data_IF_920002709918
#
_entry.id   IF_920002709918
#
_cell.length_a   1.000
_cell.length_b   1.000
_cell.length_c   1.000
_cell.angle_alpha   90.00
_cell.angle_beta   90.00
_cell.angle_gamma   90.00
#
_symmetry.space_group_name_H-M   'P 1'
#
loop_
_entity.id
_entity.type
_entity.pdbx_description
1 polymer ?
#
# COMPACT_ATOMS: atom_id res chain seq x y z
N UNK A 1 33.91 -61.45 34.87
CA UNK A 1 32.64 -61.37 34.45
C UNK A 1 32.07 -59.96 35.45
N UNK A 2 32.74 -58.71 35.19
CA UNK A 2 32.91 -58.18 33.77
C UNK A 2 31.72 -57.66 33.26
N UNK A 3 31.25 -56.40 32.94
CA UNK A 3 32.42 -55.22 32.93
C UNK A 3 31.51 -54.04 32.61
N UNK A 4 32.00 -53.23 33.29
CA UNK A 4 31.79 -51.57 32.95
C UNK A 4 31.84 -51.00 31.71
N UNK A 5 30.73 -50.19 31.45
CA UNK A 5 31.10 -48.83 30.30
C UNK A 5 29.52 -48.26 29.92
N UNK A 6 29.42 -47.02 30.73
CA UNK A 6 29.35 -45.84 30.04
C UNK A 6 28.96 -45.33 28.88
N UNK A 7 27.87 -45.07 28.52
CA UNK A 7 27.42 -43.70 27.65
C UNK A 7 26.50 -43.33 27.77
N UNK A 8 26.45 -41.26 26.99
CA UNK A 8 25.60 -40.59 28.06
C UNK A 8 24.26 -40.30 26.99
N UNK A 9 23.85 -38.78 27.25
CA UNK A 9 22.32 -38.64 27.37
C UNK A 9 21.59 -38.31 26.39
N UNK A 10 20.55 -38.29 26.08
CA UNK A 10 19.28 -37.78 25.35
C UNK A 10 18.64 -36.42 25.48
N UNK A 11 19.29 -35.19 25.55
CA UNK A 11 18.24 -34.30 26.27
C UNK A 11 17.23 -33.86 25.38
N UNK A 12 15.95 -34.36 25.99
CA UNK A 12 14.97 -33.55 24.85
C UNK A 12 14.33 -31.65 25.68
N UNK A 13 14.77 -30.68 25.32
CA UNK A 13 14.57 -29.72 26.01
C UNK A 13 13.09 -29.65 25.36
N UNK A 14 11.94 -29.59 26.69
CA UNK A 14 10.71 -29.33 26.78
C UNK A 14 10.61 -27.51 25.99
N UNK A 15 10.86 -27.42 25.34
CA UNK A 15 10.22 -26.03 24.95
C UNK A 15 8.88 -25.39 25.83
N UNK A 16 8.97 -24.59 26.79
CA UNK A 16 8.23 -24.04 27.32
C UNK A 16 7.42 -23.05 26.16
N UNK A 17 6.62 -23.30 25.29
CA UNK A 17 5.72 -22.03 24.30
C UNK A 17 5.36 -21.11 25.70
N UNK A 18 5.79 -20.39 26.19
CA UNK A 18 5.60 -19.19 27.16
C UNK A 18 4.21 -18.62 26.04
N UNK A 19 2.82 -19.13 26.29
CA UNK A 19 1.79 -18.53 26.06
C UNK A 19 2.09 -16.82 26.56
N UNK A 20 1.76 -15.80 25.98
CA UNK A 20 1.39 -14.40 26.27
C UNK A 20 0.61 -14.58 26.85
N UNK A 21 0.25 -13.67 27.83
CA UNK A 21 -1.49 -13.39 28.20
C UNK A 21 -1.54 -12.40 27.30
N UNK A 22 -2.76 -13.01 26.75
CA UNK A 22 -3.36 -11.41 26.36
C UNK A 22 -3.92 -10.35 27.29
N UNK A 23 -3.50 -9.44 27.89
CA UNK A 23 -3.57 -8.28 28.56
C UNK A 23 -5.08 -7.66 27.84
N UNK A 24 -6.44 -9.00 28.61
CA UNK A 24 -7.45 -7.55 28.27
C UNK A 24 -7.16 -6.48 28.37
N UNK A 25 -6.82 -5.18 27.57
CA UNK A 25 -6.92 -3.81 28.17
C UNK A 25 -8.20 -3.76 28.26
N UNK A 26 -8.78 -3.26 29.69
CA UNK A 26 -10.30 -2.54 29.46
C UNK A 26 -10.42 -1.39 29.49
N UNK A 27 -11.17 -1.27 28.35
CA UNK A 27 -11.72 0.08 27.55
C UNK A 27 -12.35 0.65 28.23
N UNK A 28 -12.18 1.47 28.86
CA UNK A 28 -13.37 2.53 29.56
C UNK A 28 -14.61 3.02 28.80
N UNK A 29 -15.15 2.74 28.31
CA UNK A 29 -16.33 3.02 27.11
C UNK A 29 -17.36 4.25 27.71
N UNK A 30 -16.94 4.97 29.04
CA UNK A 30 -17.27 6.46 29.13
C UNK A 30 -16.32 7.16 28.70
N UNK A 31 -15.36 7.14 28.58
CA UNK A 31 -14.43 8.35 28.76
C UNK A 31 -14.40 8.90 27.28
N UNK A 32 -15.04 10.38 27.62
CA UNK A 32 -15.08 11.26 25.95
C UNK A 32 -14.10 11.38 25.13
N UNK A 33 -12.79 11.31 25.38
CA UNK A 33 -11.49 11.02 24.73
C UNK A 33 -10.97 9.99 23.49
N UNK A 34 -11.58 8.73 24.57
CA UNK A 34 -11.82 7.19 23.68
C UNK A 34 -13.18 7.70 22.94
N UNK A 35 -14.02 7.85 22.79
CA UNK A 35 -15.03 7.60 21.99
C UNK A 35 -14.96 8.46 20.42
N UNK A 36 -14.23 9.44 20.42
CA UNK A 36 -14.13 10.47 19.34
C UNK A 36 -13.22 10.13 18.39
N UNK A 37 -13.26 9.39 17.80
CA UNK A 37 -11.99 9.90 16.69
C UNK A 37 -12.49 10.83 15.55
N UNK A 38 -11.50 11.28 15.07
CA UNK A 38 -11.25 12.63 14.65
C UNK A 38 -11.93 12.46 12.94
N UNK A 39 -11.68 10.89 12.90
CA UNK A 39 -12.33 10.29 11.58
C UNK A 39 -13.05 9.47 11.33
N UNK A 40 -14.43 9.42 11.90
CA UNK A 40 -14.98 8.34 12.08
C UNK A 40 -15.16 7.29 10.65
N UNK A 41 -15.48 8.00 9.64
CA UNK A 41 -16.02 7.17 8.38
C UNK A 41 -14.16 6.53 7.91
N UNK A 42 -13.18 7.18 8.22
CA UNK A 42 -11.83 6.43 8.19
C UNK A 42 -11.64 4.94 8.34
N UNK A 43 -11.73 5.34 10.05
CA UNK A 43 -12.06 4.14 10.92
C UNK A 43 -12.83 2.71 10.73
N UNK A 44 -14.23 3.27 10.34
CA UNK A 44 -15.17 2.76 10.06
C UNK A 44 -14.95 1.78 8.52
N UNK A 45 -14.59 2.44 7.42
CA UNK A 45 -13.51 1.78 6.26
C UNK A 45 -12.76 0.76 6.73
N UNK A 46 -11.65 0.83 7.75
CA UNK A 46 -10.93 0.16 7.63
C UNK A 46 -11.41 -1.05 8.28
N UNK A 47 -11.96 -0.94 9.53
CA UNK A 47 -12.94 -1.83 9.93
C UNK A 47 -13.95 -2.89 8.66
N UNK A 48 -14.44 -2.04 8.00
CA UNK A 48 -14.76 -2.24 7.27
C UNK A 48 -14.48 -3.74 6.33
N UNK A 49 -13.01 -3.56 5.57
CA UNK A 49 -12.36 -4.25 5.27
C UNK A 49 -11.88 -5.50 5.74
N UNK A 50 -11.59 -5.26 6.94
CA UNK A 50 -10.76 -6.14 8.18
C UNK A 50 -11.70 -7.29 7.87
N UNK A 51 -13.03 -6.62 8.10
CA UNK A 51 -13.96 -7.79 8.99
C UNK A 51 -14.86 -8.20 7.25
N UNK A 52 -13.95 -8.14 5.81
CA UNK A 52 -14.65 -8.69 4.77
C UNK A 52 -16.00 -8.24 4.28
N UNK A 53 -16.28 -7.09 4.68
CA UNK A 53 -17.71 -6.35 4.74
C UNK A 53 -17.62 -5.18 3.59
N UNK A 54 -17.37 -6.07 2.09
CA UNK A 54 -17.02 -5.12 0.80
C UNK A 54 -17.96 -4.17 0.55
N UNK A 55 -19.60 -4.38 0.58
CA UNK A 55 -20.43 -3.15 0.37
C UNK A 55 -20.06 -2.12 1.73
N UNK A 56 -20.48 -2.56 2.51
CA UNK A 56 -19.77 -1.46 4.04
C UNK A 56 -18.56 -0.58 3.36
N UNK A 57 -17.41 -1.02 3.36
CA UNK A 57 -15.98 -0.85 2.97
C UNK A 57 -16.45 0.34 1.72
N UNK A 58 -16.99 0.22 0.64
CA UNK A 58 -17.64 0.55 -0.92
C UNK A 58 -18.47 2.09 0.12
N UNK A 59 -18.84 1.36 0.80
CA UNK A 59 -20.04 2.94 1.18
C UNK A 59 -18.96 3.81 2.17
N UNK A 60 -18.44 3.36 2.91
CA UNK A 60 -18.03 4.62 4.23
C UNK A 60 -16.39 4.82 3.11
N UNK A 61 -16.19 4.45 2.04
CA UNK A 61 -14.66 4.91 1.40
C UNK A 61 -15.77 6.13 0.49
N UNK A 62 -16.96 6.62 -0.42
CA UNK A 62 -17.87 7.49 -0.60
C UNK A 62 -17.76 8.90 0.66
N UNK A 63 -17.96 8.28 1.63
CA UNK A 63 -17.60 9.64 2.67
C UNK A 63 -16.66 10.06 3.29
N UNK A 64 -16.90 10.68 3.74
CA UNK A 64 -15.58 11.61 3.83
C UNK A 64 -14.28 12.31 3.52
N UNK A 65 -13.35 12.79 3.61
CA UNK A 65 -12.10 13.39 2.95
C UNK A 65 -10.94 12.06 2.31
N UNK A 66 -10.26 12.69 1.76
CA UNK A 66 -8.93 11.93 1.42
C UNK A 66 -9.30 10.24 0.33
N UNK A 67 -10.76 10.43 -0.58
CA UNK A 67 -11.01 8.87 -1.20
C UNK A 67 -10.29 8.24 -1.79
N UNK A 68 -9.03 9.05 -2.38
CA UNK A 68 -7.97 8.48 -3.05
C UNK A 68 -7.43 7.63 -2.45
N UNK A 69 -6.63 8.25 -1.27
CA UNK A 69 -5.82 7.58 -0.16
C UNK A 69 -6.68 6.62 0.61
N UNK A 70 -7.44 6.67 0.80
CA UNK A 70 -8.66 5.31 1.52
C UNK A 70 -8.46 3.94 0.38
N UNK A 71 -8.88 4.41 -1.08
CA UNK A 71 -8.87 3.37 -1.98
C UNK A 71 -7.52 2.90 -1.82
N UNK A 72 -6.13 3.36 -2.04
CA UNK A 72 -4.98 2.73 -2.35
C UNK A 72 -4.29 2.36 -0.47
N UNK A 73 -5.11 2.20 0.43
CA UNK A 73 -5.01 1.79 1.39
C UNK A 73 -5.81 0.37 1.37
N UNK A 74 -7.11 0.72 1.54
CA UNK A 74 -8.16 -0.42 1.18
C UNK A 74 -7.79 -1.51 0.39
N UNK A 75 -7.16 -1.29 -1.39
CA UNK A 75 -6.00 -1.77 -2.13
C UNK A 75 -5.19 -2.56 -1.27
N UNK A 76 -4.43 -2.14 -0.40
CA UNK A 76 -3.46 -2.39 0.11
C UNK A 76 -3.30 -3.30 0.86
N UNK A 77 -4.28 -3.50 2.09
CA UNK A 77 -5.05 -4.08 2.93
C UNK A 77 -5.71 -5.47 2.45
N UNK A 78 -6.49 -5.21 1.58
CA UNK A 78 -7.06 -6.50 0.59
C UNK A 78 -6.01 -7.18 0.40
N UNK A 79 -5.33 -6.98 -0.74
CA UNK A 79 -3.89 -7.69 -0.61
C UNK A 79 -3.00 -8.41 0.28
N UNK A 80 -2.82 -7.74 1.84
CA UNK A 80 -2.10 -8.17 2.53
C UNK A 80 -2.82 -9.49 3.02
N UNK A 81 -4.32 -9.38 3.49
CA UNK A 81 -5.41 -10.12 3.82
C UNK A 81 -5.01 -11.28 2.77
N UNK A 82 -5.66 -11.01 1.33
CA UNK A 82 -5.30 -11.97 0.48
C UNK A 82 -3.80 -13.40 0.57
N UNK A 83 -3.00 -12.30 0.90
CA UNK A 83 -1.79 -13.11 0.91
C UNK A 83 -1.52 -14.09 2.27
N UNK A 84 -1.82 -13.53 3.29
CA UNK A 84 -1.83 -14.17 4.56
C UNK A 84 -2.77 -15.46 4.22
N UNK A 85 -4.03 -14.95 3.85
CA UNK A 85 -5.24 -16.17 3.48
C UNK A 85 -5.07 -17.10 2.90
N UNK A 86 -3.97 -16.93 2.16
CA UNK A 86 -3.40 -18.08 0.80
C UNK A 86 -2.17 -19.22 1.98
N UNK A 87 -1.18 -18.31 2.80
CA UNK A 87 -0.34 -19.10 2.96
C UNK A 87 -0.98 -20.07 3.79
N UNK A 88 -2.12 -19.93 4.59
CA UNK A 88 -3.13 -20.67 5.55
C UNK A 88 -3.41 -22.27 4.75
N UNK A 89 -3.35 -22.64 3.61
CA UNK A 89 -3.74 -23.39 2.65
C UNK A 89 -5.26 -24.41 2.10
N UNK A 90 -5.93 -23.80 3.21
CA UNK A 90 -7.00 -24.27 3.51
C UNK A 90 -7.73 -23.35 3.13
N UNK A 91 -8.13 -21.96 2.67
CA UNK A 91 -9.18 -20.69 2.48
C UNK A 91 -8.76 -20.21 0.99
N UNK A 92 -8.71 -21.01 -0.27
CA UNK A 92 -8.41 -20.09 -1.63
C UNK A 92 -9.62 -19.31 -2.21
N UNK A 93 -10.66 -20.08 -1.56
CA UNK A 93 -12.03 -18.84 -2.12
C UNK A 93 -11.68 -17.87 -1.41
N UNK A 94 -11.25 -17.38 -0.04
CA UNK A 94 -11.31 -16.07 0.76
C UNK A 94 -10.18 -15.40 0.24
N UNK A 95 -8.95 -16.38 -0.48
CA UNK A 95 -7.83 -15.11 -0.89
C UNK A 95 -8.08 -14.74 -2.30
N UNK A 96 -8.82 -15.13 -2.66
CA UNK A 96 -9.51 -15.09 -4.34
C UNK A 96 -10.63 -13.66 -3.96
N UNK A 97 -11.73 -13.65 -3.07
CA UNK A 97 -12.78 -12.79 -3.14
C UNK A 97 -11.95 -11.68 -2.62
N UNK A 98 -10.75 -11.97 -1.71
CA UNK A 98 -9.82 -10.49 -1.06
C UNK A 98 -9.40 -9.64 -2.11
N UNK A 99 -8.77 -10.54 -3.05
CA UNK A 99 -7.98 -10.40 -4.51
C UNK A 99 -8.92 -9.55 -5.52
N UNK A 100 -10.23 -10.32 -5.39
CA UNK A 100 -11.19 -9.07 -6.29
C UNK A 100 -11.55 -8.19 -5.90
N UNK A 101 -11.91 -8.21 -4.37
CA UNK A 101 -12.23 -6.88 -3.48
C UNK A 101 -11.30 -5.56 -3.58
N UNK A 102 -9.75 -6.09 -3.58
CA UNK A 102 -8.69 -5.45 -3.59
C UNK A 102 -8.59 -4.62 -5.32
N UNK A 103 -9.02 -5.53 -6.45
CA UNK A 103 -9.16 -4.80 -7.50
C UNK A 103 -10.14 -3.77 -8.11
N UNK A 104 -11.03 -4.27 -6.91
CA UNK A 104 -12.27 -2.95 -7.14
C UNK A 104 -11.77 -1.46 -6.53
N UNK A 105 -10.79 -1.71 -5.21
CA UNK A 105 -10.36 0.05 -4.76
C UNK A 105 -9.36 0.16 -5.45
N UNK A 106 -8.51 -0.57 -6.66
CA UNK A 106 -7.17 -0.41 -7.15
C UNK A 106 -8.20 0.42 -8.17
N UNK A 107 -9.19 -0.32 -8.55
CA UNK A 107 -9.77 0.78 -10.25
C UNK A 107 -10.32 1.86 -9.61
N UNK A 108 -11.15 2.35 -8.64
CA UNK A 108 -11.68 3.82 -7.93
C UNK A 108 -10.36 4.21 -7.99
N UNK A 109 -9.00 4.24 -6.93
CA UNK A 109 -8.23 4.72 -7.40
C UNK A 109 -7.93 5.61 -8.33
N UNK A 110 -7.31 4.61 -9.40
CA UNK A 110 -7.00 5.17 -10.87
C UNK A 110 -8.08 5.71 -11.47
N UNK A 111 -9.39 5.70 -11.22
CA UNK A 111 -10.28 6.52 -11.83
C UNK A 111 -10.36 7.68 -11.05
N UNK A 112 -10.28 7.86 -10.14
CA UNK A 112 -9.81 8.69 -9.04
C UNK A 112 -8.85 10.05 -9.63
N UNK A 113 -7.58 9.24 -9.87
CA UNK A 113 -6.57 9.64 -10.57
C UNK A 113 -7.30 10.66 -11.86
N UNK A 114 -7.56 9.63 -12.62
CA UNK A 114 -7.97 10.46 -13.77
C UNK A 114 -8.95 11.29 -14.27
N UNK A 115 -9.84 11.28 -13.11
CA UNK A 115 -10.64 12.39 -12.87
C UNK A 115 -10.13 13.57 -12.84
N UNK A 116 -9.42 13.57 -11.64
CA UNK A 116 -8.62 14.75 -10.79
C UNK A 116 -7.77 15.35 -11.95
N UNK A 117 -6.66 14.58 -12.94
CA UNK A 117 -5.79 14.90 -13.92
C UNK A 117 -6.53 15.49 -15.33
N UNK A 118 -7.66 14.91 -15.76
CA UNK A 118 -8.55 15.52 -16.59
C UNK A 118 -9.35 17.10 -16.22
N UNK A 119 -9.17 17.01 -14.81
CA UNK A 119 -9.84 18.02 -14.24
C UNK A 119 -8.90 19.18 -13.91
N UNK A 120 -7.49 19.49 -13.61
CA UNK A 120 -6.51 19.90 -13.48
C UNK A 120 -5.22 19.10 -13.13
N UNK A 121 -4.68 19.60 -14.45
CA UNK A 121 -3.25 18.48 -14.18
C UNK A 121 -2.28 18.42 -13.26
N UNK A 122 -2.02 20.28 -13.00
CA UNK A 122 -0.88 20.92 -11.62
C UNK A 122 -1.64 20.26 -10.37
N UNK A 123 -3.29 20.50 -10.14
CA UNK A 123 -3.41 20.40 -8.71
C UNK A 123 -3.48 18.69 -8.73
N UNK A 124 -3.57 17.68 -9.48
CA UNK A 124 -3.65 16.56 -9.38
C UNK A 124 -2.27 15.81 -9.52
N UNK A 125 -1.27 16.32 -9.87
CA UNK A 125 -0.03 16.25 -9.61
C UNK A 125 0.65 16.53 -7.68
N UNK A 126 -0.27 18.02 -7.74
CA UNK A 126 0.00 18.03 -6.10
C UNK A 126 -0.72 17.41 -4.90
N UNK A 127 -1.63 16.66 -5.78
CA UNK A 127 -2.75 16.00 -4.92
C UNK A 127 -1.49 14.92 -4.38
N UNK A 128 -0.94 14.32 -5.77
CA UNK A 128 0.45 12.50 -5.42
C UNK A 128 1.22 12.86 -4.62
N UNK A 129 1.78 14.42 -4.75
CA UNK A 129 2.61 14.59 -3.72
C UNK A 129 2.49 15.32 -1.87
N UNK A 130 0.96 15.41 -1.84
CA UNK A 130 0.71 16.30 -0.80
C UNK A 130 0.80 15.03 0.42
N UNK A 131 1.53 15.38 1.82
CA UNK A 131 1.48 14.59 3.04
C UNK A 131 0.35 14.80 3.50
N UNK A 132 -0.08 13.16 3.85
CA UNK A 132 -1.28 12.97 4.27
C UNK A 132 -1.82 12.67 5.92
N UNK A 133 -1.31 13.37 6.48
CA UNK A 133 -1.47 13.54 7.94
C UNK A 133 -2.45 12.11 8.94
N UNK A 134 -3.56 11.93 8.29
CA UNK A 134 -4.27 10.95 8.82
C UNK A 134 -3.64 9.28 8.44
N UNK A 135 -2.61 8.90 7.20
CA UNK A 135 -1.88 8.21 6.61
C UNK A 135 -0.56 8.39 6.98
N UNK A 136 0.25 8.72 8.18
CA UNK A 136 1.45 8.27 9.05
C UNK A 136 2.23 9.21 7.90
N UNK A 137 1.44 10.67 7.45
CA UNK A 137 2.28 11.83 6.59
C UNK A 137 2.71 11.07 5.38
N UNK A 138 2.26 9.99 4.70
CA UNK A 138 2.65 9.30 3.46
C UNK A 138 1.80 9.97 2.49
N UNK A 139 2.66 10.16 1.41
CA UNK A 139 2.07 10.54 -0.04
C UNK A 139 1.17 9.52 -0.77
N UNK A 140 -0.08 9.82 -1.52
CA UNK A 140 -0.66 9.11 -2.38
C UNK A 140 0.21 8.53 -3.41
N UNK A 141 0.94 9.22 -3.48
CA UNK A 141 2.10 7.64 -4.98
C UNK A 141 2.74 6.79 -3.76
N UNK A 142 3.72 7.19 -2.32
CA UNK A 142 4.10 6.75 -1.71
C UNK A 142 2.85 5.09 -1.49
N UNK A 143 1.54 5.71 -0.89
CA UNK A 143 0.57 4.94 -0.58
C UNK A 143 0.83 3.72 -2.11
N UNK A 144 0.24 4.20 -2.90
CA UNK A 144 0.03 3.52 -4.17
C UNK A 144 1.50 2.57 -4.48
N UNK A 145 2.76 2.47 -4.35
CA UNK A 145 3.82 2.10 -4.40
C UNK A 145 3.74 0.84 -3.09
N UNK A 146 3.34 1.59 -2.26
CA UNK A 146 3.38 0.23 -0.59
C UNK A 146 1.98 -0.54 -1.20
N UNK A 147 1.10 -0.61 -1.79
CA UNK A 147 0.38 -1.25 -2.41
C UNK A 147 0.56 -1.88 -3.66
N UNK A 148 2.06 -1.59 -4.01
CA UNK A 148 2.63 -2.34 -5.55
C UNK A 148 1.54 -2.22 -6.87
N UNK A 149 0.18 -1.36 -6.85
CA UNK A 149 -0.15 -0.78 -7.56
C UNK A 149 0.34 -0.33 -9.12
N UNK A 150 0.80 -0.95 -9.97
CA UNK A 150 1.31 -0.81 -11.12
C UNK A 150 0.48 0.00 -12.08
N UNK A 151 -0.83 -0.15 -12.60
CA UNK A 151 -1.45 0.67 -12.92
C UNK A 151 -1.82 2.25 -12.67
N UNK A 152 -1.86 2.44 -11.17
CA UNK A 152 -1.99 3.52 -10.68
C UNK A 152 -0.27 4.63 -10.50
N UNK A 153 0.92 3.64 -10.88
CA UNK A 153 2.29 4.24 -11.40
C UNK A 153 2.38 4.55 -12.45
N UNK A 154 1.77 3.52 -13.42
CA UNK A 154 2.07 3.86 -14.83
C UNK A 154 0.72 5.23 -15.65
N UNK A 155 -0.17 5.40 -14.94
CA UNK A 155 -0.91 6.63 -15.08
C UNK A 155 -0.23 7.59 -15.60
N UNK A 156 -0.44 8.37 -16.58
CA UNK A 156 -0.08 9.70 -17.26
C UNK A 156 0.36 10.57 -16.08
N UNK A 157 -0.91 10.96 -15.77
CA UNK A 157 -0.23 11.77 -13.85
C UNK A 157 1.05 11.88 -13.01
N UNK A 158 1.07 10.08 -12.81
CA UNK A 158 2.07 10.02 -12.02
C UNK A 158 3.34 9.47 -12.89
N UNK A 159 3.26 9.24 -14.09
CA UNK A 159 5.10 9.46 -15.05
C UNK A 159 5.13 10.63 -15.03
N UNK A 160 4.30 11.30 -15.51
CA UNK A 160 4.68 13.26 -15.91
C UNK A 160 5.15 13.94 -14.36
N UNK A 161 4.44 13.33 -13.12
CA UNK A 161 5.32 13.84 -11.75
C UNK A 161 6.59 13.31 -11.38
N UNK A 162 6.72 11.93 -11.84
CA UNK A 162 8.34 11.22 -11.65
C UNK A 162 9.18 11.72 -12.53
N UNK A 163 8.87 11.94 -13.69
CA UNK A 163 9.50 12.55 -15.04
C UNK A 163 9.91 14.07 -14.44
N UNK A 164 9.15 14.30 -13.80
CA UNK A 164 9.25 16.00 -13.37
C UNK A 164 10.00 16.09 -11.94
N UNK A 165 9.87 15.15 -10.90
CA UNK A 165 10.98 14.76 -10.18
C UNK A 165 12.40 14.16 -10.67
N UNK A 166 12.20 13.70 -11.54
CA UNK A 166 13.40 13.30 -12.31
C UNK A 166 14.38 14.07 -12.78
N UNK A 167 14.03 15.31 -13.24
CA UNK A 167 14.45 16.63 -13.91
C UNK A 167 14.45 17.57 -13.21
N UNK A 168 14.27 17.56 -11.54
CA UNK A 168 13.82 18.32 -10.93
C UNK A 168 13.65 19.77 -10.87
N UNK A 169 14.15 20.62 -10.17
CA UNK A 169 13.65 22.33 -10.65
C UNK A 169 13.97 22.75 -12.26
N UNK A 170 14.37 21.90 -13.06
CA UNK A 170 15.14 22.44 -14.35
C UNK A 170 13.59 23.09 -14.84
N UNK A 171 13.63 24.23 -14.61
CA UNK A 171 12.74 24.88 -15.78
C UNK A 171 13.13 24.58 -17.11
N UNK A 172 12.32 23.75 -17.91
CA UNK A 172 13.31 23.63 -19.18
C UNK A 172 12.19 25.06 -20.04
N UNK A 173 12.78 26.10 -19.87
CA UNK A 173 12.56 27.12 -20.64
C UNK A 173 12.79 26.64 -21.94
N UNK A 174 11.57 26.40 -22.56
CA UNK A 174 11.19 25.95 -24.50
C UNK A 174 12.84 25.90 -24.47
N UNK A 175 13.21 24.51 -24.65
CA UNK A 175 14.36 24.74 -25.56
C UNK A 175 13.86 23.53 -26.48
N UNK A 176 13.79 23.47 -27.54
CA UNK A 176 13.97 22.97 -28.91
C UNK A 176 14.96 21.92 -28.90
N UNK A 177 15.25 21.12 -29.60
CA UNK A 177 15.57 19.85 -29.32
C UNK A 177 15.99 18.74 -29.05
N UNK A 178 14.73 17.66 -28.93
CA UNK A 178 15.56 16.50 -29.59
C UNK A 178 17.02 16.03 -30.30
N UNK A 179 17.91 16.11 -30.21
CA UNK A 179 19.45 16.18 -30.80
C UNK A 179 20.53 15.81 -29.55
N UNK A 180 20.26 15.12 -28.65
CA UNK A 180 21.51 14.58 -27.79
C UNK A 180 22.01 13.02 -27.66
N UNK A 181 20.90 12.71 -28.22
CA UNK A 181 21.20 10.62 -27.58
C UNK A 181 21.73 10.27 -29.08
N UNK A 182 21.82 10.48 -30.25
CA UNK A 182 21.95 9.79 -31.60
C UNK A 182 23.81 10.09 -32.36
N UNK A 183 24.48 11.07 -31.18
CA UNK A 183 25.78 11.14 -31.69
C UNK A 183 26.87 11.09 -30.85
N UNK A 184 26.61 10.18 -29.56
CA UNK A 184 27.47 8.64 -29.24
C UNK A 184 27.94 7.44 -29.59
N UNK A 185 27.58 6.73 -30.50
CA UNK A 185 27.49 5.60 -30.89
C UNK A 185 28.24 5.66 -32.28
N UNK A 186 28.15 6.48 -32.97
CA UNK A 186 29.11 6.49 -34.21
C UNK A 186 30.46 6.99 -34.79
N UNK A 187 30.78 6.97 -33.78
CA UNK A 187 32.54 7.69 -33.70
C UNK A 187 33.25 6.49 -33.02
N UNK A 188 33.01 5.38 -32.55
CA UNK A 188 33.83 4.50 -32.10
C UNK A 188 33.82 3.31 -33.13
N UNK A 189 33.38 3.09 -34.58
CA UNK A 189 33.24 1.89 -35.21
C UNK A 189 34.50 2.00 -36.29
N UNK A 190 35.32 3.53 -36.85
CA UNK A 190 35.82 3.64 -37.67
C UNK A 190 37.61 3.53 -37.41
N UNK A 191 37.37 2.99 -35.93
CA UNK A 191 39.43 2.95 -35.62
C UNK A 191 39.34 1.59 -34.48
N UNK A 192 39.90 0.96 -35.37
CA UNK A 192 39.97 -0.92 -34.75
C UNK A 192 40.58 -1.73 -35.89
#
# INVERSE_FOLDING_TARGET
MDLHQDDMPIRRGRQKTTRKREEEVDIDLDDPEINHFPFPFHELMVWAVLMKRQKMALFFWQHGEEAMAKALVACKLCKAMAHEASENDMVDDISQELNHNSREFAQLAVELLDQSYKQDEQMAMKLLTYELKNWSNATCLQLAVAAKHRDFIAHTCSQMLLTDMWMGRLRMRKNSGLKVIEKGQMFGITCG
#
